data_IF_940207595219
#
_entry.id   IF_940207595219
#
_cell.length_a   1.000
_cell.length_b   1.000
_cell.length_c   1.000
_cell.angle_alpha   90.00
_cell.angle_beta   90.00
_cell.angle_gamma   90.00
#
_symmetry.space_group_name_H-M   'P 1'
#
loop_
_entity.id
_entity.type
_entity.pdbx_description
1 polymer ?
#
# COMPACT_ATOMS: atom_id res chain seq x y z
N UNK A 1 -50.13 3.35 -5.84
CA UNK A 1 -49.04 4.24 -6.82
C UNK A 1 -48.06 3.49 -7.40
N UNK A 2 -48.61 2.87 -8.80
CA UNK A 2 -47.89 2.26 -9.28
C UNK A 2 -47.88 3.14 -11.09
N UNK A 3 -46.50 3.73 -10.94
CA UNK A 3 -45.77 4.48 -12.02
C UNK A 3 -44.03 4.28 -11.86
N UNK A 4 -43.78 3.53 -12.48
CA UNK A 4 -42.70 3.25 -13.06
C UNK A 4 -42.47 1.87 -14.16
N UNK A 5 -43.47 1.48 -15.13
CA UNK A 5 -42.75 0.54 -15.88
C UNK A 5 -43.49 1.14 -17.20
N UNK A 6 -42.44 1.82 -17.44
CA UNK A 6 -41.88 2.20 -19.09
C UNK A 6 -41.09 1.22 -19.49
N UNK A 7 -41.65 0.01 -20.43
CA UNK A 7 -40.22 -0.47 -21.32
C UNK A 7 -39.79 0.72 -22.12
N UNK A 8 -38.70 1.13 -21.86
CA UNK A 8 -37.69 1.26 -22.73
C UNK A 8 -37.03 0.17 -23.33
N UNK A 9 -37.44 0.54 -24.61
CA UNK A 9 -37.14 -0.37 -25.76
C UNK A 9 -36.08 0.72 -26.90
N UNK A 10 -34.77 1.29 -25.90
CA UNK A 10 -33.74 2.05 -26.81
C UNK A 10 -33.50 1.37 -27.59
N UNK A 11 -32.45 1.74 -28.78
CA UNK A 11 -31.81 1.70 -29.39
C UNK A 11 -30.50 1.56 -28.88
N UNK A 12 -29.91 2.44 -28.06
CA UNK A 12 -28.87 2.93 -27.24
C UNK A 12 -28.70 1.66 -26.47
N UNK A 13 -29.18 0.51 -26.12
CA UNK A 13 -29.02 -0.50 -25.95
C UNK A 13 -28.11 -1.79 -26.37
N UNK A 14 -27.77 -1.07 -27.69
CA UNK A 14 -27.24 -1.95 -28.60
C UNK A 14 -25.04 -1.51 -28.47
N UNK A 15 -25.54 -0.65 -29.08
CA UNK A 15 -23.85 0.46 -28.71
C UNK A 15 -23.15 -0.16 -27.41
N UNK A 16 -23.56 0.33 -26.11
CA UNK A 16 -22.65 -0.47 -24.97
C UNK A 16 -22.44 -2.12 -24.64
N UNK A 17 -24.08 -2.50 -25.38
CA UNK A 17 -23.50 -3.51 -25.00
C UNK A 17 -22.59 -4.47 -25.87
N UNK A 18 -22.49 -4.23 -27.04
CA UNK A 18 -21.56 -4.65 -27.83
C UNK A 18 -19.69 -3.96 -27.30
N UNK A 19 -19.55 -2.46 -27.06
CA UNK A 19 -18.67 -2.26 -26.04
C UNK A 19 -18.53 -2.72 -24.62
N UNK A 20 -18.93 -3.45 -24.28
CA UNK A 20 -18.60 -4.03 -23.34
C UNK A 20 -19.75 -5.59 -22.70
N UNK A 21 -19.33 -6.17 -23.53
CA UNK A 21 -19.69 -7.89 -23.49
C UNK A 21 -20.30 -7.96 -22.14
N UNK A 22 -21.51 -8.38 -21.71
CA UNK A 22 -21.47 -9.05 -20.05
C UNK A 22 -20.33 -10.40 -20.18
N UNK A 23 -19.49 -10.40 -18.67
CA UNK A 23 -19.00 -11.78 -18.39
C UNK A 23 -20.45 -12.54 -18.57
N UNK A 24 -20.62 -13.84 -19.41
CA UNK A 24 -21.25 -14.95 -19.69
C UNK A 24 -20.75 -16.02 -19.09
N UNK A 25 -19.21 -15.79 -17.96
CA UNK A 25 -18.44 -17.33 -18.60
C UNK A 25 -18.60 -17.57 -16.53
N UNK A 26 -18.14 -18.82 -16.07
CA UNK A 26 -18.16 -18.78 -14.82
C UNK A 26 -17.47 -18.04 -14.42
N UNK A 27 -17.69 -17.84 -12.84
CA UNK A 27 -16.97 -17.23 -12.18
C UNK A 27 -15.58 -17.33 -11.79
N UNK A 28 -15.37 -18.64 -11.78
CA UNK A 28 -14.16 -19.21 -11.73
C UNK A 28 -13.16 -18.38 -13.09
N UNK A 29 -13.62 -18.67 -13.92
CA UNK A 29 -12.89 -17.78 -14.93
C UNK A 29 -12.33 -16.24 -15.10
N UNK A 30 -13.43 -15.70 -14.14
CA UNK A 30 -12.84 -14.23 -13.54
C UNK A 30 -11.81 -14.25 -12.75
N UNK A 31 -11.95 -15.35 -11.73
CA UNK A 31 -11.34 -15.26 -10.69
C UNK A 31 -9.43 -15.87 -11.54
N UNK A 32 -9.59 -16.56 -12.23
CA UNK A 32 -8.25 -17.09 -13.00
C UNK A 32 -7.68 -16.09 -13.17
N UNK A 33 -8.54 -14.82 -14.39
CA UNK A 33 -8.08 -14.08 -14.92
C UNK A 33 -8.06 -12.38 -14.07
N UNK A 34 -8.40 -12.68 -12.81
CA UNK A 34 -8.08 -11.57 -12.34
C UNK A 34 -6.57 -11.81 -11.36
N UNK A 35 -6.39 -13.08 -11.11
CA UNK A 35 -4.87 -13.93 -10.56
C UNK A 35 -4.30 -13.49 -11.39
N UNK A 36 -4.54 -13.53 -12.87
CA UNK A 36 -3.32 -13.65 -14.00
C UNK A 36 -3.51 -12.40 -13.64
N UNK A 37 -4.13 -11.50 -14.17
CA UNK A 37 -3.89 -10.11 -14.35
C UNK A 37 -2.83 -9.45 -12.98
N UNK A 38 -3.16 -9.69 -11.97
CA UNK A 38 -2.46 -9.60 -10.78
C UNK A 38 -1.24 -9.89 -10.67
N UNK A 39 -0.69 -11.16 -10.99
CA UNK A 39 0.32 -11.80 -11.18
C UNK A 39 1.57 -11.07 -12.54
N UNK A 40 0.59 -10.69 -13.29
CA UNK A 40 1.31 -9.96 -14.48
C UNK A 40 1.74 -8.29 -13.78
N UNK A 41 0.95 -7.97 -13.40
CA UNK A 41 0.88 -6.79 -12.30
C UNK A 41 2.60 -6.40 -11.27
N UNK A 42 2.22 -7.48 -10.75
CA UNK A 42 3.10 -8.65 -9.59
C UNK A 42 4.95 -8.06 -10.66
N UNK A 43 4.80 -9.20 -11.63
CA UNK A 43 5.91 -9.58 -12.48
C UNK A 43 6.24 -8.34 -13.26
N UNK A 44 6.13 -7.46 -13.54
CA UNK A 44 6.66 -6.21 -14.27
C UNK A 44 6.97 -5.64 -13.60
N UNK A 45 6.91 -5.03 -12.02
CA UNK A 45 7.32 -4.64 -11.01
C UNK A 45 8.55 -4.93 -10.51
N UNK A 46 8.62 -6.67 -10.79
CA UNK A 46 9.65 -7.51 -10.22
C UNK A 46 10.76 -7.88 -11.46
N UNK A 47 10.10 -7.31 -12.44
CA UNK A 47 11.49 -7.25 -13.55
C UNK A 47 12.66 -6.16 -13.26
N UNK A 48 11.83 -5.23 -12.50
CA UNK A 48 12.95 -3.86 -12.65
C UNK A 48 13.92 -4.47 -11.57
N UNK A 49 13.61 -5.35 -10.76
CA UNK A 49 14.53 -5.64 -9.45
C UNK A 49 15.77 -6.65 -10.35
N UNK A 50 15.15 -7.88 -11.45
CA UNK A 50 15.99 -8.57 -12.17
C UNK A 50 16.70 -7.74 -12.96
N UNK A 51 16.62 -6.85 -13.21
CA UNK A 51 17.05 -5.49 -14.11
C UNK A 51 18.80 -5.31 -13.34
N UNK A 52 18.11 -4.57 -11.91
CA UNK A 52 19.21 -4.31 -11.07
C UNK A 52 20.17 -5.65 -10.67
N UNK A 53 20.14 -6.68 -10.84
CA UNK A 53 20.53 -7.72 -10.38
C UNK A 53 21.68 -8.07 -11.31
N UNK A 54 21.42 -7.82 -12.55
CA UNK A 54 22.03 -7.30 -13.72
C UNK A 54 23.53 -6.68 -13.94
N UNK A 55 23.20 -5.76 -12.57
CA UNK A 55 24.13 -4.28 -12.64
C UNK A 55 24.13 -4.17 -11.16
N UNK A 56 25.07 -4.97 -9.95
CA UNK A 56 24.58 -5.00 -8.92
C UNK A 56 25.69 -3.89 -7.99
N UNK A 57 26.90 -3.42 -9.07
CA UNK A 57 26.96 -2.23 -8.37
C UNK A 57 26.87 -1.62 -8.51
N UNK A 58 25.73 -0.97 -9.31
CA UNK A 58 24.93 0.25 -9.86
C UNK A 58 23.39 0.72 -8.36
N UNK A 59 23.14 -0.59 -8.55
CA UNK A 59 22.36 -1.09 -7.27
C UNK A 59 21.97 -1.35 -6.50
N UNK A 60 22.92 -2.01 -5.33
CA UNK A 60 23.65 -2.72 -4.65
C UNK A 60 24.89 -2.15 -3.98
N UNK A 61 24.80 -1.79 -2.45
CA UNK A 61 25.45 -1.72 -1.38
C UNK A 61 26.08 -2.73 -0.30
N UNK A 62 26.86 -4.18 -0.74
CA UNK A 62 26.79 -5.45 -0.48
C UNK A 62 25.55 -6.32 -0.65
N UNK A 63 24.79 -6.94 0.18
CA UNK A 63 22.86 -7.25 0.29
C UNK A 63 22.78 -6.27 -0.29
N UNK A 64 22.54 -5.29 0.00
CA UNK A 64 21.09 -4.29 0.33
C UNK A 64 20.94 -3.63 -0.93
N UNK A 65 19.54 -3.99 -1.59
CA UNK A 65 19.32 -3.09 -2.54
C UNK A 65 19.27 -1.59 -2.29
N UNK A 66 19.61 -0.60 -3.46
CA UNK A 66 19.23 0.63 -3.04
C UNK A 66 18.10 1.22 -3.11
N UNK A 67 17.74 1.84 -1.67
CA UNK A 67 16.43 3.11 -1.68
C UNK A 67 16.48 3.99 -2.79
N UNK A 68 15.31 4.32 -3.12
CA UNK A 68 15.26 5.44 -4.43
C UNK A 68 14.11 7.06 -3.04
N UNK A 69 13.42 6.25 -2.29
CA UNK A 69 13.00 7.12 -1.03
C UNK A 69 13.96 7.44 0.29
N UNK A 70 13.43 8.82 0.59
CA UNK A 70 14.46 9.34 1.72
C UNK A 70 13.67 8.41 2.61
N UNK A 71 12.78 8.63 2.32
CA UNK A 71 11.35 7.95 3.68
C UNK A 71 11.87 6.23 4.20
N UNK A 72 12.20 5.53 3.13
CA UNK A 72 12.54 4.03 3.36
C UNK A 72 13.25 3.97 4.30
N UNK A 73 14.65 4.25 4.81
CA UNK A 73 15.24 4.37 6.46
C UNK A 73 14.22 3.99 6.97
N UNK A 74 13.07 5.17 7.30
CA UNK A 74 12.13 5.47 8.26
C UNK A 74 11.67 4.22 8.50
N UNK A 75 10.63 3.74 7.34
CA UNK A 75 9.93 2.52 7.47
C UNK A 75 10.56 1.19 7.81
N UNK A 76 12.09 0.90 7.38
CA UNK A 76 12.81 -0.14 7.27
C UNK A 76 12.94 -0.24 9.03
N UNK A 77 13.47 0.96 9.59
CA UNK A 77 13.82 1.37 11.11
C UNK A 77 12.48 0.63 12.08
N UNK A 78 11.12 1.40 11.71
CA UNK A 78 10.44 0.68 12.50
C UNK A 78 9.79 -0.75 12.38
N UNK A 79 10.10 -1.05 11.31
CA UNK A 79 9.74 -2.63 10.92
C UNK A 79 10.60 -3.51 12.10
N UNK A 80 12.42 -2.62 11.87
CA UNK A 80 13.28 -3.59 13.04
C UNK A 80 13.11 -3.41 14.15
N UNK A 81 12.81 -2.31 15.10
CA UNK A 81 12.45 -1.73 16.19
C UNK A 81 11.08 -2.51 16.73
N UNK A 82 10.14 -2.59 15.75
CA UNK A 82 9.01 -3.65 15.90
C UNK A 82 9.54 -5.16 16.45
N UNK A 83 10.41 -5.88 15.33
CA UNK A 83 10.96 -7.07 15.68
C UNK A 83 11.57 -7.11 16.90
N UNK A 84 12.45 -6.18 17.11
CA UNK A 84 13.10 -6.15 18.13
C UNK A 84 12.29 -6.19 19.40
N UNK A 85 11.29 -5.97 19.38
CA UNK A 85 10.63 -5.19 20.69
C UNK A 85 11.05 -3.93 21.89
N UNK A 86 11.56 -3.16 20.54
CA UNK A 86 12.11 -1.80 21.32
C UNK A 86 11.38 -0.87 20.42
N UNK A 87 10.26 -1.01 19.41
CA UNK A 87 9.24 0.26 19.30
C UNK A 87 8.83 1.17 19.91
N UNK A 88 8.97 1.91 20.03
CA UNK A 88 8.53 3.38 20.82
C UNK A 88 9.42 3.41 22.00
N UNK A 89 10.54 2.66 22.06
CA UNK A 89 12.01 3.07 23.08
C UNK A 89 13.08 3.64 22.67
N UNK A 90 12.85 4.87 21.80
CA UNK A 90 13.71 5.76 20.96
C UNK A 90 14.71 5.81 22.05
N UNK A 91 15.97 5.33 22.25
CA UNK A 91 16.95 6.22 23.12
C UNK A 91 17.42 7.32 22.97
N UNK A 92 17.49 7.73 21.27
CA UNK A 92 17.90 9.01 20.83
C UNK A 92 17.17 10.02 21.08
N UNK A 93 15.59 9.85 21.00
CA UNK A 93 14.82 10.98 21.70
C UNK A 93 14.53 11.01 23.37
N UNK A 94 15.17 10.10 23.76
CA UNK A 94 15.10 10.04 25.33
C UNK A 94 16.43 10.32 25.95
N UNK A 95 17.22 11.04 24.80
CA UNK A 95 18.47 11.37 25.42
C UNK A 95 18.78 13.08 26.30
N UNK A 96 18.55 13.04 27.69
CA UNK A 96 18.43 14.11 28.05
C UNK A 96 19.23 15.34 27.85
N UNK A 97 18.20 16.15 27.13
CA UNK A 97 19.12 17.66 27.23
C UNK A 97 19.58 18.24 28.17
N UNK A 98 21.15 18.12 28.14
CA UNK A 98 22.08 18.84 29.31
C UNK A 98 22.62 17.62 29.85
N UNK A 99 22.96 16.25 28.88
CA UNK A 99 24.14 15.24 29.44
C UNK A 99 25.34 16.01 29.19
N UNK A 100 26.62 16.52 29.94
CA UNK A 100 27.65 17.05 29.62
C UNK A 100 28.12 16.12 28.57
N UNK A 101 28.34 14.92 28.53
CA UNK A 101 28.68 13.88 27.73
C UNK A 101 28.74 14.36 26.38
N UNK A 102 27.69 14.52 25.83
CA UNK A 102 27.23 15.19 24.29
C UNK A 102 27.72 16.24 24.31
N UNK A 103 27.72 17.31 25.03
CA UNK A 103 28.20 18.36 24.69
C UNK A 103 30.03 18.79 24.54
N UNK A 104 30.59 17.78 25.74
CA UNK A 104 31.67 17.06 24.95
C UNK A 104 32.49 16.34 24.30
N UNK A 105 31.57 15.66 23.77
CA UNK A 105 32.42 14.75 22.68
C UNK A 105 31.93 15.62 21.14
N UNK A 106 31.58 16.79 21.07
CA UNK A 106 31.01 17.61 19.95
C UNK A 106 31.43 18.87 19.88
N UNK A 107 32.80 18.21 20.09
CA UNK A 107 33.86 20.10 20.23
C UNK A 107 32.91 21.46 19.70
N UNK A 108 32.17 21.54 20.60
CA UNK A 108 32.18 23.01 20.57
C UNK A 108 31.28 24.34 19.84
N UNK A 109 30.08 23.75 18.92
CA UNK A 109 29.71 24.69 18.23
C UNK A 109 28.28 23.79 17.54
N UNK A 110 27.58 23.80 19.08
CA UNK A 110 25.65 24.16 18.88
C UNK A 110 25.49 25.08 18.67
N UNK A 111 24.98 26.41 18.10
CA UNK A 111 24.92 27.55 18.21
C UNK A 111 23.82 27.44 19.44
N UNK A 112 23.98 28.62 19.74
CA UNK A 112 23.38 28.69 21.17
C UNK A 112 21.94 29.05 20.77
N UNK A 113 21.30 28.85 19.86
CA UNK A 113 19.82 29.24 19.43
C UNK A 113 19.52 27.86 19.59
N UNK A 114 19.85 26.45 19.49
CA UNK A 114 18.94 25.44 20.04
C UNK A 114 19.42 25.25 21.72
N UNK A 115 20.10 26.01 22.53
CA UNK A 115 20.50 25.65 23.60
C UNK A 115 19.11 26.21 24.48
N UNK A 116 18.25 27.14 24.13
CA UNK A 116 17.10 27.31 24.68
C UNK A 116 15.73 26.89 24.40
N UNK A 117 15.67 25.90 23.95
CA UNK A 117 14.50 25.02 23.96
C UNK A 117 14.50 24.39 25.53
N UNK A 118 14.00 25.11 26.66
CA UNK A 118 13.50 24.58 27.61
C UNK A 118 12.43 23.29 27.30
N UNK A 119 13.22 22.11 27.70
CA UNK A 119 12.04 21.17 26.98
C UNK A 119 11.36 20.82 28.03
N UNK A 120 10.29 21.06 28.22
CA UNK A 120 9.06 21.20 29.15
C UNK A 120 9.09 19.40 28.91
N UNK A 121 8.92 18.42 30.14
CA UNK A 121 9.16 17.54 30.24
C UNK A 121 8.57 16.47 28.99
N UNK A 122 9.45 15.97 28.02
CA UNK A 122 8.95 15.34 26.96
C UNK A 122 7.97 14.10 27.46
N UNK A 123 6.47 14.70 27.39
CA UNK A 123 5.55 13.17 27.11
C UNK A 123 6.13 12.58 26.06
N UNK A 124 7.01 11.31 26.67
CA UNK A 124 7.24 9.96 26.09
C UNK A 124 6.12 9.59 24.90
N UNK A 125 6.29 10.49 23.60
CA UNK A 125 5.45 10.04 22.47
C UNK A 125 5.57 8.68 22.63
N UNK A 126 4.76 7.64 23.38
CA UNK A 126 4.93 6.57 23.24
C UNK A 126 4.27 5.66 21.44
N UNK A 127 4.85 6.22 20.69
CA UNK A 127 3.92 5.62 18.99
C UNK A 127 3.27 3.92 19.32
N UNK A 128 2.06 4.45 20.00
CA UNK A 128 1.23 3.16 20.79
C UNK A 128 1.27 2.11 19.11
N UNK A 129 1.23 2.33 17.66
CA UNK A 129 0.96 1.16 16.94
C UNK A 129 1.83 1.72 16.09
N UNK A 130 2.26 0.56 15.38
CA UNK A 130 3.55 0.13 14.32
C UNK A 130 3.07 0.75 13.18
N UNK A 131 3.29 1.86 12.01
CA UNK A 131 2.82 1.90 11.05
C UNK A 131 2.53 0.58 10.09
N UNK A 132 1.46 0.21 9.13
CA UNK A 132 0.87 -0.85 8.64
C UNK A 132 2.19 -1.05 7.89
N UNK A 133 2.68 -0.60 6.90
CA UNK A 133 3.94 -0.67 5.60
C UNK A 133 4.82 -1.10 6.78
N UNK A 134 5.49 -0.54 8.24
CA UNK A 134 6.64 -1.73 8.68
C UNK A 134 5.66 -2.50 9.60
N UNK A 135 5.00 -2.96 9.99
CA UNK A 135 4.09 -4.22 10.14
C UNK A 135 4.39 -5.45 9.31
N UNK A 136 3.97 -5.19 8.31
CA UNK A 136 4.18 -5.87 6.71
C UNK A 136 5.50 -6.34 6.42
N UNK A 137 6.41 -5.25 6.50
CA UNK A 137 7.86 -5.59 5.83
C UNK A 137 8.35 -6.43 7.28
N UNK A 138 8.02 -6.10 8.86
CA UNK A 138 8.25 -7.11 9.38
C UNK A 138 8.44 -8.40 10.15
N UNK A 139 6.80 -8.68 9.42
CA UNK A 139 5.94 -10.35 9.41
C UNK A 139 7.19 -10.84 8.20
N UNK A 140 7.39 -10.21 7.35
CA UNK A 140 7.69 -10.38 5.76
C UNK A 140 9.51 -10.65 6.13
N UNK A 141 10.13 -10.32 6.78
CA UNK A 141 11.47 -10.17 6.75
C UNK A 141 11.80 -11.82 7.29
N UNK A 142 11.51 -12.77 8.04
CA UNK A 142 11.90 -13.91 8.25
C UNK A 142 11.85 -14.77 6.92
N UNK A 143 11.14 -14.29 6.05
CA UNK A 143 11.34 -14.92 4.53
C UNK A 143 12.80 -14.46 3.70
N UNK A 144 12.94 -13.43 4.16
CA UNK A 144 14.69 -13.01 3.45
C UNK A 144 15.65 -13.07 4.48
N UNK A 145 15.53 -14.27 5.33
CA UNK A 145 16.99 -14.32 5.96
C UNK A 145 17.18 -13.31 6.71
N UNK A 146 15.94 -12.45 7.31
CA UNK A 146 16.47 -11.28 8.15
C UNK A 146 16.39 -9.65 7.80
N UNK A 147 16.93 -10.08 6.62
CA UNK A 147 17.35 -8.85 5.87
C UNK A 147 16.34 -7.87 5.35
N UNK A 148 16.01 -6.86 6.20
CA UNK A 148 14.57 -5.40 6.17
C UNK A 148 14.69 -5.08 4.65
N UNK A 149 16.05 -4.68 4.30
CA UNK A 149 16.33 -4.10 2.91
C UNK A 149 15.68 -4.64 1.77
N UNK A 150 16.33 -6.13 1.86
CA UNK A 150 15.17 -7.21 0.49
C UNK A 150 14.09 -7.48 0.62
N UNK A 151 13.50 -7.25 1.83
CA UNK A 151 12.07 -7.75 2.70
C UNK A 151 11.67 -6.50 1.99
N UNK A 152 11.74 -5.68 2.48
CA UNK A 152 11.28 -4.23 2.06
C UNK A 152 10.88 -3.79 0.94
N UNK A 153 11.95 -4.42 -0.14
CA UNK A 153 12.00 -3.99 -1.82
C UNK A 153 11.31 -4.41 -2.34
N UNK A 154 11.15 -6.34 -2.07
CA UNK A 154 10.67 -6.71 -2.38
C UNK A 154 9.20 -7.35 -2.26
N UNK A 155 8.89 -6.56 -1.12
CA UNK A 155 6.95 -6.57 -0.64
C UNK A 155 6.13 -5.28 -1.54
N UNK A 156 7.19 -4.34 -2.42
CA UNK A 156 6.49 -3.54 -3.35
C UNK A 156 5.66 -4.08 -4.13
N UNK A 157 6.33 -4.96 -5.07
CA UNK A 157 5.25 -5.49 -5.75
C UNK A 157 4.12 -5.87 -5.81
N UNK A 158 3.87 -6.42 -4.97
CA UNK A 158 2.58 -7.14 -4.19
C UNK A 158 1.38 -6.46 -3.45
N UNK A 159 2.04 -5.69 -3.01
CA UNK A 159 1.49 -4.61 -2.58
C UNK A 159 0.23 -3.38 -3.13
N UNK A 160 1.51 -3.10 -4.33
CA UNK A 160 1.52 -2.10 -4.84
C UNK A 160 0.54 -2.60 -6.42
N UNK A 161 0.12 -3.99 -6.47
CA UNK A 161 -0.72 -4.74 -7.02
C UNK A 161 -2.15 -5.13 -6.91
N UNK A 162 -2.00 -4.68 -5.43
CA UNK A 162 -2.85 -5.54 -4.33
C UNK A 162 -4.60 -5.22 -4.85
N UNK A 163 -4.54 -3.35 -5.30
CA UNK A 163 -5.92 -2.74 -5.71
C UNK A 163 -6.52 -3.27 -7.02
N UNK A 164 -5.72 -4.50 -7.53
CA UNK A 164 -6.21 -4.85 -8.79
C UNK A 164 -7.45 -5.78 -8.24
N UNK A 165 -7.55 -6.31 -6.87
CA UNK A 165 -7.90 -7.09 -6.40
C UNK A 165 -9.76 -6.94 -6.08
N UNK A 166 -9.86 -5.77 -5.28
CA UNK A 166 -10.93 -5.20 -5.30
C UNK A 166 -11.38 -4.16 -6.12
N UNK A 167 -10.85 -3.97 -7.16
CA UNK A 167 -11.13 -3.35 -8.55
C UNK A 167 -11.81 -4.35 -9.23
N UNK A 168 -11.59 -5.16 -9.77
CA UNK A 168 -11.94 -6.17 -10.59
C UNK A 168 -13.33 -6.94 -9.74
N UNK A 169 -13.32 -7.27 -8.68
CA UNK A 169 -14.55 -7.80 -7.60
C UNK A 169 -15.74 -6.53 -7.63
N UNK A 170 -14.97 -5.15 -7.83
CA UNK A 170 -16.08 -3.74 -7.77
C UNK A 170 -16.52 -4.35 -9.39
N UNK A 171 -15.91 -4.02 -10.34
CA UNK A 171 -16.19 -4.22 -11.55
C UNK A 171 -17.18 -5.16 -12.14
N UNK A 172 -16.88 -6.72 -11.38
CA UNK A 172 -17.65 -7.87 -11.96
C UNK A 172 -18.74 -7.63 -11.14
N UNK A 173 -19.18 -7.16 -9.95
CA UNK A 173 -20.11 -6.86 -9.52
C UNK A 173 -21.64 -6.05 -9.57
N UNK A 174 -20.83 -4.92 -10.54
CA UNK A 174 -21.89 -3.93 -11.56
C UNK A 174 -21.86 -4.43 -13.14
N UNK A 175 -21.64 -5.56 -12.78
CA UNK A 175 -21.63 -6.86 -14.46
C UNK A 175 -20.60 -6.05 -15.74
N UNK A 176 -19.59 -5.42 -15.21
CA UNK A 176 -18.48 -5.24 -16.12
C UNK A 176 -17.14 -5.64 -15.79
N UNK A 177 -17.07 -7.03 -15.73
CA UNK A 177 -15.96 -7.48 -15.08
C UNK A 177 -14.58 -7.17 -16.26
N UNK A 178 -14.21 -7.14 -17.36
CA UNK A 178 -13.67 -6.92 -18.65
C UNK A 178 -13.11 -5.32 -18.47
N UNK A 179 -13.96 -4.65 -18.09
CA UNK A 179 -13.45 -2.94 -17.73
C UNK A 179 -12.57 -3.34 -16.55
N UNK A 180 -12.79 -3.63 -15.38
CA UNK A 180 -11.90 -3.96 -14.22
C UNK A 180 -10.56 -4.59 -14.36
N UNK A 181 -10.59 -6.14 -15.00
CA UNK A 181 -9.45 -6.51 -15.96
C UNK A 181 -8.54 -5.19 -16.48
N UNK A 182 -9.23 -5.16 -17.37
CA UNK A 182 -8.29 -3.89 -18.22
C UNK A 182 -7.87 -2.50 -17.64
N UNK A 183 -8.72 -1.95 -16.62
CA UNK A 183 -8.58 -0.78 -15.97
C UNK A 183 -7.74 -1.15 -14.88
N UNK A 184 -7.55 -2.09 -14.34
CA UNK A 184 -5.98 -2.81 -13.55
C UNK A 184 -4.88 -2.62 -14.19
N UNK A 185 -5.01 -3.18 -15.62
CA UNK A 185 -3.51 -3.64 -16.32
C UNK A 185 -3.46 -2.03 -16.86
N UNK A 186 -4.32 -1.02 -17.25
CA UNK A 186 -3.69 0.20 -17.66
C UNK A 186 -3.12 0.98 -16.47
N UNK A 187 -3.86 1.06 -15.32
CA UNK A 187 -3.32 1.08 -13.98
C UNK A 187 -1.96 0.81 -13.51
N UNK A 188 -2.38 -0.35 -13.89
CA UNK A 188 -0.57 -0.75 -13.51
C UNK A 188 0.58 -0.10 -13.86
N UNK A 189 0.25 -0.11 -15.78
CA UNK A 189 1.20 0.95 -16.57
C UNK A 189 1.27 2.88 -16.74
N UNK A 190 0.49 2.95 -15.88
CA UNK A 190 0.23 4.35 -15.70
C UNK A 190 1.73 4.99 -14.66
N UNK A 191 2.29 6.02 -16.05
CA UNK A 191 3.53 6.14 -15.49
C UNK A 191 3.77 6.74 -14.44
N UNK A 192 2.76 7.99 -13.69
CA UNK A 192 2.71 8.25 -12.66
C UNK A 192 2.81 6.90 -11.07
N UNK A 193 1.75 6.16 -11.26
CA UNK A 193 1.60 5.24 -10.11
C UNK A 193 2.77 4.11 -10.27
N UNK A 194 3.27 3.65 -11.65
CA UNK A 194 4.07 3.04 -11.78
C UNK A 194 5.75 3.25 -10.78
N UNK A 195 5.87 5.25 -11.44
CA UNK A 195 7.25 5.87 -10.84
C UNK A 195 6.58 5.60 -9.03
N UNK A 196 5.72 5.58 -8.56
CA UNK A 196 5.70 5.58 -7.46
C UNK A 196 5.33 4.45 -6.57
N UNK A 197 5.81 3.58 -7.07
CA UNK A 197 5.36 2.36 -6.98
C UNK A 197 6.54 1.17 -7.13
N UNK A 198 7.42 1.55 -7.78
CA UNK A 198 8.62 0.92 -8.57
C UNK A 198 9.41 0.62 -7.32
N UNK A 199 10.49 -0.75 -7.45
CA UNK A 199 11.32 -1.07 -7.18
C UNK A 199 12.43 -0.66 -6.14
N UNK A 200 12.76 -0.24 -4.87
CA UNK A 200 13.23 0.26 -4.07
C UNK A 200 12.39 2.17 -3.17
N UNK A 201 11.27 2.30 -4.05
CA UNK A 201 10.52 3.05 -3.25
C UNK A 201 9.87 2.59 -2.36
N UNK A 202 9.95 2.21 -0.45
CA UNK A 202 9.40 1.93 0.06
C UNK A 202 9.15 3.14 0.73
N UNK A 203 7.70 3.53 0.34
CA UNK A 203 6.94 4.29 0.59
C UNK A 203 5.48 3.76 0.91
N UNK A 204 4.46 4.18 1.38
CA UNK A 204 2.98 4.48 1.68
C UNK A 204 2.26 4.38 0.32
N UNK A 205 2.73 5.36 -0.36
CA UNK A 205 2.06 5.50 -2.27
C UNK A 205 1.99 4.05 -2.93
N UNK A 206 2.48 3.08 -2.62
CA UNK A 206 2.15 1.42 -3.10
C UNK A 206 0.42 1.35 -2.56
N UNK A 207 0.34 1.40 -1.54
CA UNK A 207 -1.12 1.29 -1.31
C UNK A 207 -2.21 2.30 -1.08
N UNK A 208 -2.18 3.56 -2.17
CA UNK A 208 -2.90 4.41 -2.27
C UNK A 208 -3.84 4.30 -3.23
N UNK A 209 -4.18 3.32 -4.12
CA UNK A 209 -4.96 2.90 -5.03
C UNK A 209 -5.60 1.89 -3.90
N UNK A 210 -4.97 0.86 -3.26
CA UNK A 210 -6.02 -0.30 -2.67
C UNK A 210 -6.93 0.22 -1.80
N UNK A 211 -6.44 0.85 -1.24
CA UNK A 211 -7.35 1.23 0.05
C UNK A 211 -8.63 2.19 -0.26
N UNK A 212 -8.74 3.43 -1.37
CA UNK A 212 -9.47 3.72 -1.58
C UNK A 212 -10.85 2.89 -2.79
N UNK A 213 -9.92 2.11 -3.48
CA UNK A 213 -10.65 1.21 -4.34
C UNK A 213 -11.51 0.26 -3.27
N UNK A 214 -10.77 -0.62 -1.93
CA UNK A 214 -11.49 -1.52 -1.13
C UNK A 214 -12.91 -0.60 -0.65
N UNK A 215 -12.55 0.55 -0.12
CA UNK A 215 -13.36 1.34 0.95
C UNK A 215 -14.93 1.03 -0.42
N UNK A 216 -14.30 1.64 -1.39
CA UNK A 216 -15.95 1.37 -2.80
C UNK A 216 -16.89 0.67 -3.29
N UNK A 217 -15.20 -0.80 -2.66
CA UNK A 217 -15.83 -1.93 -3.03
C UNK A 217 -17.07 -2.43 -1.63
N UNK A 218 -16.51 -1.80 -0.19
CA UNK A 218 -17.42 -2.33 0.61
C UNK A 218 -18.88 -1.35 0.18
N UNK A 219 -18.20 0.18 -0.01
CA UNK A 219 -19.67 1.10 -0.35
C UNK A 219 -20.63 0.22 -1.27
N UNK A 220 -20.19 -0.21 -2.66
CA UNK A 220 -20.93 -1.08 -3.24
C UNK A 220 -21.69 -2.48 -2.54
N UNK A 221 -21.44 -2.85 -2.01
CA UNK A 221 -21.33 -4.42 -0.94
C UNK A 221 -22.60 -4.20 -0.11
N UNK A 222 -22.55 -2.79 0.14
CA UNK A 222 -23.57 -2.17 1.66
C UNK A 222 -24.57 -2.27 0.58
N UNK A 223 -24.64 -0.93 -0.92
CA UNK A 223 -25.62 -0.91 -1.02
C UNK A 223 -26.11 -1.87 -2.06
N UNK A 224 -26.13 -2.85 -1.88
CA UNK A 224 -26.47 -3.92 -2.54
C UNK A 224 -27.04 -5.16 -1.58
N UNK A 225 -26.73 -4.94 -0.23
CA UNK A 225 -27.11 -5.78 0.50
C UNK A 225 -28.46 -5.15 1.01
N UNK A 226 -29.28 -6.58 1.40
CA UNK A 226 -30.95 -6.83 1.40
C UNK A 226 -30.63 -6.55 3.20
N UNK A 227 -29.83 -6.61 3.77
CA UNK A 227 -29.86 -7.30 5.30
C UNK A 227 -28.96 -5.94 6.28
N UNK A 228 -29.84 -5.26 7.43
CA UNK A 228 -29.22 -4.39 7.85
C UNK A 228 -27.94 -4.49 8.47
N UNK A 229 -27.64 -6.06 9.09
CA UNK A 229 -26.20 -6.55 10.07
C UNK A 229 -25.32 -6.07 8.40
N UNK A 230 -25.76 -6.86 7.13
CA UNK A 230 -24.07 -6.50 6.29
C UNK A 230 -24.32 -5.03 5.83
N UNK A 231 -25.58 -4.31 5.97
CA UNK A 231 -25.04 -2.71 5.74
C UNK A 231 -23.87 -2.30 6.45
N UNK A 232 -24.25 -2.85 7.92
CA UNK A 232 -23.33 -2.10 9.14
C UNK A 232 -22.17 -2.23 9.00
N UNK A 233 -21.81 -3.78 8.31
CA UNK A 233 -20.71 -4.52 8.70
C UNK A 233 -20.33 -3.84 7.34
N UNK A 234 -20.63 -3.58 6.36
CA UNK A 234 -19.67 -3.22 4.76
C UNK A 234 -19.16 -1.92 5.36
N UNK A 235 -20.48 -0.94 5.61
CA UNK A 235 -20.28 0.13 5.84
C UNK A 235 -18.78 0.57 7.14
N UNK A 236 -19.01 -0.49 8.18
CA UNK A 236 -17.92 -0.34 9.02
C UNK A 236 -16.54 -0.90 8.24
N UNK A 237 -16.27 -1.56 7.61
CA UNK A 237 -15.60 -2.15 6.84
C UNK A 237 -14.95 -1.17 5.58
N UNK A 238 -15.87 -0.58 5.10
CA UNK A 238 -15.44 1.01 4.25
C UNK A 238 -14.48 1.76 5.41
N UNK A 239 -15.26 1.95 6.22
CA UNK A 239 -14.54 3.58 6.97
C UNK A 239 -13.40 2.97 7.78
N UNK A 240 -13.16 1.68 8.23
CA UNK A 240 -11.56 1.00 8.47
C UNK A 240 -10.58 0.95 7.23
N UNK A 241 -11.03 0.74 5.95
CA UNK A 241 -10.51 0.65 4.77
C UNK A 241 -9.87 2.30 4.96
N UNK A 242 -10.56 3.30 4.70
CA UNK A 242 -10.39 4.89 4.85
C UNK A 242 -9.43 5.03 5.96
N UNK A 243 -8.92 4.46 7.12
CA UNK A 243 -8.48 4.82 7.99
C UNK A 243 -7.00 4.87 8.16
N UNK A 244 -6.70 3.47 7.81
CA UNK A 244 -6.21 2.86 7.28
C UNK A 244 -4.80 3.33 6.37
#
# INVERSE_FOLDING_TARGET
MSVFSKNISSPEKSFFHWLMPRWNYSPWIFILALLVCYAVSVNVRYQQFVSWQKNPKAYFVGDRPMMTTLDAPYWLRMAREYNEGIYGKDELRNYPSGSSEFSEKQNGRIPDEFRTVKRTEEKIIRYRDVPMLSFLIAKVVPFFGGNYYLAGTLIIPWLASLFMIPLGIYFYRIGFPSAGLLGGLVATFCSEYFTRSSIGRIDTDMLNLFFPVLASLFILAAYQSKSHKNVFLFSALAGLALFL
#
